data_IF_021195569161
#
_entry.id   IF_021195569161
#
_cell.length_a   1.000
_cell.length_b   1.000
_cell.length_c   1.000
_cell.angle_alpha   90.00
_cell.angle_beta   90.00
_cell.angle_gamma   90.00
#
_symmetry.space_group_name_H-M   'P 1'
#
loop_
_entity.id
_entity.type
_entity.pdbx_description
1 polymer ?
#
# COMPACT_ATOMS: atom_id res chain seq x y z
N UNK A 1 -26.67 -25.39 2.67
CA UNK A 1 -26.17 -23.96 3.70
C UNK A 1 -25.53 -22.96 2.71
N UNK A 2 -26.03 -21.58 2.74
CA UNK A 2 -25.30 -20.73 2.46
C UNK A 2 -24.36 -20.38 2.89
N UNK A 3 -23.12 -20.43 2.72
CA UNK A 3 -21.64 -19.96 3.13
C UNK A 3 -21.60 -18.72 3.78
N UNK A 4 -21.47 -18.54 5.25
CA UNK A 4 -21.48 -17.15 6.08
C UNK A 4 -20.82 -16.17 5.11
N UNK A 5 -20.05 -16.53 4.39
CA UNK A 5 -19.18 -15.45 3.63
C UNK A 5 -19.85 -15.03 2.51
N UNK A 6 -20.97 -15.76 1.87
CA UNK A 6 -21.18 -15.69 0.19
C UNK A 6 -22.11 -13.84 0.77
N UNK A 7 -22.04 -13.54 1.90
CA UNK A 7 -22.78 -12.18 2.20
C UNK A 7 -21.61 -11.23 1.54
N UNK A 8 -20.36 -11.14 1.64
CA UNK A 8 -19.55 -10.22 1.27
C UNK A 8 -19.71 -9.88 -0.21
N UNK A 9 -20.28 -11.18 -1.31
CA UNK A 9 -19.94 -10.78 -2.45
C UNK A 9 -21.24 -9.90 -2.89
N UNK A 10 -22.76 -10.26 -2.01
CA UNK A 10 -24.12 -9.97 -2.78
C UNK A 10 -23.86 -8.27 -2.01
N UNK A 11 -22.98 -7.63 -0.77
CA UNK A 11 -22.82 -6.30 -0.89
C UNK A 11 -21.98 -5.58 -1.45
N UNK A 12 -20.79 -6.37 -2.10
CA UNK A 12 -20.01 -5.96 -2.96
C UNK A 12 -19.77 -6.40 -4.36
N UNK A 13 -20.95 -6.28 -4.73
CA UNK A 13 -20.85 -6.72 -6.48
C UNK A 13 -20.00 -6.66 -7.19
N UNK A 14 -19.79 -6.96 -8.55
CA UNK A 14 -19.02 -6.72 -9.47
C UNK A 14 -20.10 -5.32 -10.31
N UNK A 15 -19.34 -3.88 -10.73
CA UNK A 15 -19.77 -3.01 -11.27
C UNK A 15 -19.08 -2.14 -12.20
N UNK A 16 -17.80 -3.02 -11.96
CA UNK A 16 -16.59 -2.57 -12.96
C UNK A 16 -15.60 -1.47 -12.34
N UNK A 17 -15.91 -0.43 -12.14
CA UNK A 17 -14.71 0.66 -11.64
C UNK A 17 -14.57 0.24 -9.86
N UNK A 18 -15.38 -1.11 -9.35
CA UNK A 18 -14.68 -1.66 -7.59
C UNK A 18 -14.31 -2.82 -8.13
N UNK A 19 -13.33 -3.42 -9.38
CA UNK A 19 -13.06 -4.44 -9.44
C UNK A 19 -11.90 -5.39 -8.95
N UNK A 20 -11.23 -4.78 -8.46
CA UNK A 20 -10.14 -4.73 -7.48
C UNK A 20 -10.97 -5.73 -5.53
N UNK A 21 -11.75 -4.64 -5.36
CA UNK A 21 -12.19 -4.96 -3.99
C UNK A 21 -13.43 -6.08 -4.50
N UNK A 22 -14.14 -6.08 -5.26
CA UNK A 22 -14.32 -7.45 -5.41
C UNK A 22 -13.63 -8.36 -5.64
N UNK A 23 -12.56 -8.34 -6.55
CA UNK A 23 -11.33 -9.61 -6.64
C UNK A 23 -10.61 -10.38 -5.36
N UNK A 24 -10.75 -8.92 -4.59
CA UNK A 24 -10.14 -9.69 -3.27
C UNK A 24 -11.08 -10.31 -2.62
N UNK A 25 -12.79 -9.50 -2.58
CA UNK A 25 -13.69 -10.53 -1.61
C UNK A 25 -13.65 -11.59 -2.35
N UNK A 26 -13.80 -11.88 -3.54
CA UNK A 26 -14.02 -13.17 -4.14
C UNK A 26 -13.32 -14.30 -3.91
N UNK A 27 -11.96 -14.01 -3.93
CA UNK A 27 -10.76 -14.47 -3.33
C UNK A 27 -11.04 -14.97 -2.33
N UNK A 28 -11.05 -14.42 -1.03
CA UNK A 28 -11.26 -14.90 0.07
C UNK A 28 -12.57 -15.28 -0.16
N UNK A 29 -13.68 -15.42 -0.02
CA UNK A 29 -14.57 -16.86 -0.85
C UNK A 29 -14.06 -17.75 -1.28
N UNK A 30 -13.34 -17.73 -2.45
CA UNK A 30 -12.92 -19.47 -2.62
C UNK A 30 -11.77 -19.86 -2.35
N UNK A 31 -10.93 -19.14 -1.43
CA UNK A 31 -9.72 -19.61 -0.74
C UNK A 31 -10.72 -20.00 0.63
N UNK A 32 -12.17 -20.03 1.39
CA UNK A 32 -12.19 -20.35 2.47
C UNK A 32 -12.89 -21.82 1.92
N UNK A 33 -13.70 -22.02 0.37
CA UNK A 33 -14.24 -22.84 0.47
C UNK A 33 -13.54 -24.06 -0.47
N UNK A 34 -12.34 -23.28 -0.48
CA UNK A 34 -11.07 -24.20 -1.28
C UNK A 34 -11.06 -24.71 -2.98
N UNK A 35 -11.74 -23.39 -3.14
CA UNK A 35 -11.79 -23.50 -5.01
C UNK A 35 -10.79 -22.55 -5.71
N UNK A 36 -10.21 -21.56 -5.19
CA UNK A 36 -9.73 -20.97 -5.73
C UNK A 36 -8.52 -21.68 -6.50
N UNK A 37 -8.38 -22.34 -6.68
CA UNK A 37 -6.80 -23.34 -7.26
C UNK A 37 -7.61 -23.58 -8.81
N UNK A 38 -8.70 -23.74 -8.80
CA UNK A 38 -9.28 -23.80 -10.34
C UNK A 38 -8.93 -22.19 -11.47
N UNK A 39 -8.30 -21.49 -10.52
CA UNK A 39 -8.17 -19.93 -11.76
C UNK A 39 -6.78 -20.47 -11.61
N UNK A 40 -6.18 -20.89 -11.05
CA UNK A 40 -4.65 -21.01 -11.29
C UNK A 40 -4.04 -22.26 -12.26
N UNK A 41 -4.21 -23.42 -11.96
CA UNK A 41 -4.37 -24.95 -12.35
C UNK A 41 -4.81 -25.28 -13.36
N UNK A 42 -4.81 -25.78 -14.81
CA UNK A 42 -5.12 -26.48 -15.31
C UNK A 42 -6.01 -27.38 -15.02
N UNK A 43 -7.41 -27.67 -15.87
CA UNK A 43 -8.09 -28.97 -15.98
C UNK A 43 -6.99 -29.92 -16.11
N UNK A 44 -7.31 -31.13 -15.11
CA UNK A 44 -6.66 -32.31 -15.56
C UNK A 44 -7.03 -32.82 -16.81
N UNK A 45 -6.54 -34.03 -17.46
CA UNK A 45 -6.77 -34.56 -18.70
C UNK A 45 -7.65 -35.66 -18.42
N UNK A 46 -8.90 -35.96 -19.26
CA UNK A 46 -9.70 -36.74 -19.22
C UNK A 46 -8.94 -37.99 -18.81
N UNK A 47 -9.24 -38.81 -17.91
CA UNK A 47 -8.34 -40.41 -17.62
C UNK A 47 -8.73 -41.53 -19.14
N UNK A 48 -8.09 -42.13 -19.20
CA UNK A 48 -8.30 -43.20 -19.54
C UNK A 48 -9.04 -44.85 -19.25
N UNK A 49 -9.44 -45.21 -19.64
CA UNK A 49 -10.39 -46.37 -19.37
C UNK A 49 -10.27 -47.25 -17.84
N UNK A 50 -8.50 -47.92 -18.10
CA UNK A 50 -7.80 -48.14 -17.36
C UNK A 50 -6.54 -47.33 -16.30
N UNK A 51 -7.14 -46.10 -16.27
CA UNK A 51 -6.27 -45.13 -15.55
C UNK A 51 -6.54 -45.47 -13.82
N UNK A 52 -5.92 -45.26 -12.66
CA UNK A 52 -6.06 -45.18 -11.55
C UNK A 52 -7.69 -44.72 -11.07
N UNK A 53 -8.38 -45.02 -9.87
CA UNK A 53 -9.46 -44.41 -9.50
C UNK A 53 -9.02 -42.66 -8.87
N UNK A 54 -8.22 -42.58 -8.16
CA UNK A 54 -7.23 -40.92 -8.20
C UNK A 54 -7.55 -40.30 -9.22
N UNK A 55 -7.34 -40.42 -10.55
CA UNK A 55 -7.44 -39.57 -11.34
C UNK A 55 -8.55 -39.46 -11.77
N UNK A 56 -9.46 -39.84 -11.57
CA UNK A 56 -11.31 -39.98 -12.12
C UNK A 56 -11.53 -38.60 -11.16
N UNK A 57 -11.28 -39.28 -9.35
CA UNK A 57 -11.41 -38.63 -8.61
C UNK A 57 -10.44 -37.08 -8.66
N UNK A 58 -9.47 -36.58 -9.08
CA UNK A 58 -8.72 -35.97 -9.21
C UNK A 58 -9.52 -34.68 -10.68
N UNK A 59 -9.83 -35.45 -11.83
CA UNK A 59 -11.14 -34.31 -12.89
C UNK A 59 -12.41 -34.41 -12.08
N UNK A 60 -13.22 -34.91 -11.11
CA UNK A 60 -14.62 -34.44 -10.88
C UNK A 60 -14.05 -33.63 -9.76
N UNK A 61 -13.38 -33.58 -8.51
CA UNK A 61 -12.70 -32.74 -7.82
C UNK A 61 -12.65 -31.19 -8.59
N UNK A 62 -11.88 -31.58 -9.62
CA UNK A 62 -11.81 -30.31 -10.22
C UNK A 62 -13.27 -29.39 -11.16
N UNK A 63 -13.65 -30.12 -11.40
CA UNK A 63 -14.92 -30.18 -12.73
C UNK A 63 -15.89 -29.38 -11.87
N UNK A 64 -16.19 -30.25 -10.19
CA UNK A 64 -16.83 -29.52 -9.02
C UNK A 64 -16.57 -28.32 -8.83
N UNK A 65 -15.09 -27.96 -8.38
CA UNK A 65 -14.63 -26.46 -7.60
C UNK A 65 -15.01 -25.99 -8.83
N UNK A 66 -14.53 -26.00 -10.44
CA UNK A 66 -14.65 -25.26 -11.41
C UNK A 66 -16.12 -24.76 -11.06
N UNK A 67 -17.29 -25.42 -11.54
CA UNK A 67 -18.69 -25.13 -11.07
C UNK A 67 -18.99 -24.36 -9.72
N UNK A 68 -18.24 -24.32 -8.88
CA UNK A 68 -18.88 -23.44 -7.58
C UNK A 68 -17.76 -22.47 -8.27
N UNK A 69 -16.78 -22.53 -8.26
CA UNK A 69 -16.37 -20.71 -8.42
C UNK A 69 -16.79 -20.26 -9.51
N UNK A 70 -17.04 -20.66 -10.72
CA UNK A 70 -18.32 -20.07 -11.67
C UNK A 70 -19.51 -19.46 -11.32
N UNK A 71 -20.19 -19.97 -10.02
CA UNK A 71 -21.47 -20.07 -9.36
C UNK A 71 -21.39 -18.54 -8.90
N UNK A 72 -19.87 -18.26 -7.64
CA UNK A 72 -19.48 -17.11 -7.10
C UNK A 72 -19.34 -16.05 -8.09
N UNK A 73 -18.79 -16.82 -8.97
CA UNK A 73 -18.04 -15.08 -9.72
C UNK A 73 -19.55 -14.79 -10.65
N UNK A 74 -20.37 -15.15 -11.19
CA UNK A 74 -21.44 -14.87 -11.80
C UNK A 74 -22.73 -14.15 -10.45
N UNK A 75 -22.65 -14.79 -9.31
CA UNK A 75 -23.66 -14.40 -8.57
C UNK A 75 -23.30 -13.04 -8.12
N UNK A 76 -22.13 -12.86 -7.61
CA UNK A 76 -21.01 -11.67 -7.22
C UNK A 76 -21.21 -10.65 -8.09
N UNK A 77 -21.51 -10.38 -9.34
CA UNK A 77 -21.78 -9.29 -10.78
C UNK A 77 -22.85 -9.10 -10.73
N UNK A 78 -22.90 -7.68 -11.26
CA UNK A 78 -24.12 -7.11 -11.75
C UNK A 78 -24.90 -8.14 -13.00
N UNK A 79 -26.06 -7.96 -13.09
CA UNK A 79 -26.64 -8.88 -14.13
C UNK A 79 -26.20 -8.62 -15.51
N UNK A 80 -25.39 -6.98 -16.04
CA UNK A 80 -25.28 -7.06 -16.79
C UNK A 80 -23.77 -7.71 -17.57
N UNK A 81 -23.04 -7.26 -16.49
CA UNK A 81 -21.90 -8.80 -16.64
C UNK A 81 -22.27 -9.95 -16.57
N UNK A 82 -23.21 -10.56 -15.48
CA UNK A 82 -23.42 -11.67 -15.85
C UNK A 82 -23.80 -12.45 -17.36
N UNK A 83 -24.67 -11.50 -17.63
CA UNK A 83 -25.25 -11.83 -19.26
C UNK A 83 -24.04 -12.31 -20.05
N UNK A 84 -23.00 -10.99 -20.27
CA UNK A 84 -21.82 -10.54 -20.46
C UNK A 84 -21.14 -12.03 -20.74
N UNK A 85 -20.79 -12.76 -19.84
CA UNK A 85 -19.98 -14.02 -19.57
C UNK A 85 -21.05 -15.41 -19.06
N UNK A 86 -22.26 -15.10 -19.85
CA UNK A 86 -23.03 -16.88 -19.60
C UNK A 86 -22.05 -17.93 -20.59
N UNK A 87 -21.72 -17.40 -21.79
CA UNK A 87 -20.98 -18.73 -22.60
C UNK A 87 -19.87 -19.23 -22.29
N UNK A 88 -18.85 -18.56 -21.41
CA UNK A 88 -17.78 -18.93 -20.69
C UNK A 88 -17.60 -20.38 -20.08
N UNK A 89 -16.97 -21.21 -20.19
CA UNK A 89 -16.88 -22.05 -20.05
C UNK A 89 -16.52 -22.88 -18.59
N UNK A 90 -15.27 -21.83 -18.17
CA UNK A 90 -14.88 -22.07 -16.57
C UNK A 90 -14.32 -20.79 -16.08
N UNK A 91 -14.08 -21.07 -14.56
CA UNK A 91 -14.10 -19.55 -13.79
C UNK A 91 -12.95 -19.00 -14.29
N UNK A 92 -11.69 -19.30 -14.81
CA UNK A 92 -10.88 -19.21 -15.40
C UNK A 92 -10.98 -18.40 -16.78
N UNK A 93 -11.50 -18.64 -17.58
CA UNK A 93 -11.99 -17.86 -18.58
C UNK A 93 -13.10 -16.82 -18.35
N UNK A 94 -13.94 -16.62 -17.36
CA UNK A 94 -14.39 -15.43 -17.03
C UNK A 94 -13.84 -14.76 -16.43
N UNK A 95 -12.54 -14.89 -15.33
CA UNK A 95 -11.83 -14.40 -14.56
C UNK A 95 -10.51 -13.59 -15.90
N UNK A 96 -10.27 -14.27 -16.69
CA UNK A 96 -9.31 -13.59 -17.77
C UNK A 96 -10.14 -12.84 -18.62
N UNK A 97 -11.04 -12.83 -18.52
CA UNK A 97 -12.07 -11.73 -19.42
C UNK A 97 -12.37 -10.41 -18.63
N UNK A 98 -12.46 -10.68 -17.38
CA UNK A 98 -13.32 -9.54 -16.56
C UNK A 98 -11.27 -8.82 -16.16
N UNK A 99 -10.29 -9.51 -16.23
CA UNK A 99 -9.06 -8.88 -15.99
C UNK A 99 -8.75 -7.99 -17.31
N UNK A 100 -9.09 -8.75 -18.68
CA UNK A 100 -8.65 -8.24 -19.50
C UNK A 100 -9.68 -6.31 -19.74
N UNK A 101 -10.94 -6.58 -19.01
CA UNK A 101 -11.66 -5.33 -19.27
C UNK A 101 -11.54 -4.51 -18.12
N UNK A 102 -11.30 -4.50 -16.86
CA UNK A 102 -11.26 -3.57 -16.25
C UNK A 102 -9.48 -3.69 -15.20
N UNK A 103 -9.02 -4.42 -16.10
CA UNK A 103 -7.26 -4.89 -15.78
C UNK A 103 -6.60 -3.66 -15.95
N UNK A 104 -7.11 -2.58 -17.04
CA UNK A 104 -5.97 -1.27 -17.76
C UNK A 104 -6.14 0.08 -16.76
N UNK A 105 -7.82 -0.23 -16.46
CA UNK A 105 -8.41 0.98 -15.41
C UNK A 105 -7.81 0.49 -13.92
N UNK A 106 -7.34 -0.52 -13.71
CA UNK A 106 -6.91 -0.95 -12.52
C UNK A 106 -5.20 -0.69 -12.62
N UNK A 107 -4.65 -0.56 -13.51
CA UNK A 107 -3.29 0.11 -13.78
C UNK A 107 -3.21 1.18 -14.26
N UNK A 108 -3.93 2.02 -14.48
CA UNK A 108 -3.92 3.69 -14.38
C UNK A 108 -3.99 4.16 -13.15
N UNK A 109 -5.20 3.24 -12.41
CA UNK A 109 -5.59 3.81 -11.04
C UNK A 109 -4.33 3.49 -10.16
N UNK A 110 -3.71 2.55 -10.31
CA UNK A 110 -2.42 2.16 -9.64
C UNK A 110 -1.55 3.95 -9.57
N UNK A 111 -1.03 3.72 -10.96
CA UNK A 111 -0.62 4.84 -11.75
C UNK A 111 -0.11 6.00 -11.27
N UNK A 112 -1.47 6.24 -11.11
CA UNK A 112 -1.66 7.93 -10.93
C UNK A 112 -1.93 8.31 -9.66
N UNK A 113 -2.05 7.16 -8.67
CA UNK A 113 -1.98 7.05 -6.90
C UNK A 113 -0.88 6.98 -6.42
N UNK A 114 -0.01 6.50 -7.25
CA UNK A 114 1.86 6.35 -7.35
C UNK A 114 2.59 7.61 -7.59
N UNK A 115 2.03 8.48 -9.30
CA UNK A 115 2.67 9.69 -9.21
C UNK A 115 1.91 11.00 -8.44
N UNK A 116 0.86 10.41 -7.74
CA UNK A 116 0.45 11.38 -6.75
C UNK A 116 0.98 11.35 -5.78
N UNK A 117 1.60 10.55 -5.25
CA UNK A 117 2.23 10.20 -4.09
C UNK A 117 3.83 11.05 -4.52
N UNK A 118 3.90 10.58 -5.29
CA UNK A 118 5.62 10.89 -5.94
C UNK A 118 5.96 12.09 -5.99
N UNK A 119 4.46 13.12 -6.95
CA UNK A 119 4.69 14.50 -6.67
C UNK A 119 3.80 14.79 -5.04
N UNK A 120 3.88 14.37 -4.83
CA UNK A 120 3.06 15.00 -3.32
C UNK A 120 4.11 15.72 -2.31
N UNK A 121 4.57 17.04 -1.97
CA UNK A 121 5.32 17.81 -1.37
C UNK A 121 4.75 18.54 0.00
N UNK A 122 4.90 18.11 0.94
CA UNK A 122 4.21 18.73 1.95
C UNK A 122 5.23 20.32 1.86
N UNK A 123 3.84 21.18 1.93
CA UNK A 123 4.26 23.06 2.18
C UNK A 123 4.08 23.67 3.24
N UNK A 124 4.86 24.45 4.00
CA UNK A 124 5.11 24.92 4.85
C UNK A 124 3.60 25.57 5.63
N UNK A 125 2.52 25.69 5.01
CA UNK A 125 0.95 26.84 4.96
C UNK A 125 0.34 25.34 4.98
N UNK A 126 0.87 23.80 4.64
CA UNK A 126 -0.43 22.86 4.94
C UNK A 126 0.41 22.10 5.85
N UNK A 127 -1.00 22.27 6.96
CA UNK A 127 -0.33 21.37 8.59
C UNK A 127 -0.29 20.08 8.34
N UNK A 128 0.89 19.82 9.00
CA UNK A 128 1.56 18.14 8.66
C UNK A 128 0.41 16.66 8.47
N UNK A 129 -0.70 17.37 9.68
CA UNK A 129 -1.81 16.24 9.51
C UNK A 129 -2.51 16.09 8.51
N UNK A 130 -2.79 17.50 7.69
CA UNK A 130 -3.61 17.32 6.25
C UNK A 130 -2.93 16.95 5.42
N UNK A 131 -1.56 16.89 5.50
CA UNK A 131 -0.23 16.76 4.09
C UNK A 131 -0.54 14.74 4.30
N UNK A 132 -0.36 14.27 5.43
CA UNK A 132 -0.19 13.23 6.01
C UNK A 132 -1.90 12.47 5.54
N UNK A 133 -2.72 12.88 5.94
CA UNK A 133 -4.15 12.03 5.32
C UNK A 133 -3.95 12.16 3.61
N UNK A 134 -3.67 12.73 3.09
CA UNK A 134 -3.06 12.92 1.69
C UNK A 134 -2.65 11.73 1.10
N UNK A 135 -1.29 11.68 1.50
CA UNK A 135 -0.36 10.72 1.40
C UNK A 135 -0.93 9.24 1.97
N UNK A 136 -1.78 8.99 3.09
CA UNK A 136 -2.25 7.85 3.51
C UNK A 136 -3.00 7.80 2.19
N UNK A 137 -3.84 8.61 1.97
CA UNK A 137 -4.94 8.28 0.96
C UNK A 137 -4.41 7.83 -0.51
N UNK A 138 -3.32 8.26 -1.05
CA UNK A 138 -2.51 7.70 -2.14
C UNK A 138 -1.79 6.35 -2.18
N UNK A 139 -0.98 6.11 -0.53
CA UNK A 139 -1.05 4.68 -0.44
C UNK A 139 -1.75 3.70 -0.57
N UNK A 140 -3.09 4.36 0.27
CA UNK A 140 -4.59 3.27 0.29
C UNK A 140 -5.33 2.95 -1.17
N UNK A 141 -5.42 4.29 -1.82
CA UNK A 141 -5.22 3.88 -3.08
C UNK A 141 -4.53 3.27 -4.62
N UNK A 142 -3.15 3.19 -4.39
CA UNK A 142 -1.94 2.22 -4.86
C UNK A 142 -2.48 0.71 -4.49
N UNK A 143 -2.48 0.32 -3.41
CA UNK A 143 -2.37 -0.70 -2.66
C UNK A 143 -3.98 -1.69 -2.92
N UNK A 144 -5.12 -0.40 -3.35
CA UNK A 144 -6.27 -1.27 -3.38
C UNK A 144 -6.37 -1.75 -5.04
N UNK A 145 -5.62 -0.65 -5.39
CA UNK A 145 -5.15 -1.08 -6.82
C UNK A 145 -4.38 -1.92 -6.80
N UNK A 146 -3.61 -2.84 -6.41
CA UNK A 146 -2.98 -4.01 -6.44
C UNK A 146 -1.31 -3.40 -6.26
N UNK A 147 -0.76 -2.53 -5.92
CA UNK A 147 0.55 -2.08 -5.12
C UNK A 147 1.03 -3.02 -3.78
N UNK A 148 1.93 -3.45 -4.28
CA UNK A 148 2.42 -4.18 -2.93
C UNK A 148 3.39 -3.25 -2.42
N UNK A 149 3.69 -2.65 -1.06
CA UNK A 149 3.98 -1.51 -0.61
C UNK A 149 4.22 -1.94 0.75
N UNK A 150 4.96 -2.64 0.81
CA UNK A 150 5.82 -3.00 2.32
C UNK A 150 5.26 -1.46 3.53
N UNK A 151 5.72 -2.59 4.84
CA UNK A 151 5.32 -0.65 5.96
C UNK A 151 6.62 -0.25 5.98
N UNK A 152 7.83 -0.66 6.10
CA UNK A 152 8.65 0.25 5.89
C UNK A 152 9.43 0.73 4.64
N UNK A 153 8.79 0.46 3.38
CA UNK A 153 8.69 1.26 2.41
C UNK A 153 7.78 2.08 2.02
N UNK A 154 6.62 2.24 2.84
CA UNK A 154 5.64 3.08 2.93
C UNK A 154 6.40 4.44 3.90
N UNK A 155 6.64 4.13 4.85
CA UNK A 155 7.30 5.23 5.88
C UNK A 155 8.54 5.95 5.12
N UNK A 156 9.27 5.17 4.07
CA UNK A 156 10.50 5.92 3.50
C UNK A 156 9.82 7.10 2.31
N UNK A 157 8.80 6.48 1.70
CA UNK A 157 8.11 7.47 0.65
C UNK A 157 6.89 8.66 1.33
N UNK A 158 6.81 8.16 2.84
CA UNK A 158 6.02 9.37 3.38
C UNK A 158 6.98 10.54 3.93
N UNK A 159 8.57 9.96 4.32
CA UNK A 159 9.87 10.81 4.35
C UNK A 159 10.00 11.84 3.37
N UNK A 160 10.33 11.56 2.22
CA UNK A 160 10.40 11.77 0.79
C UNK A 160 9.13 12.98 0.38
N UNK A 161 8.26 12.67 1.12
CA UNK A 161 7.03 14.07 0.39
C UNK A 161 7.30 15.05 1.49
N UNK A 162 8.20 14.95 2.67
CA UNK A 162 8.01 15.92 3.69
C UNK A 162 9.16 16.86 2.98
N UNK A 163 8.82 18.12 3.63
CA UNK A 163 9.68 19.48 3.53
C UNK A 163 10.39 19.62 4.46
N UNK A 164 12.03 20.43 4.15
CA UNK A 164 13.05 20.32 4.96
C UNK A 164 12.64 20.94 6.39
N UNK A 165 11.73 21.54 6.88
CA UNK A 165 11.08 21.83 8.08
C UNK A 165 11.39 20.47 8.91
N UNK A 166 11.34 19.02 8.76
CA UNK A 166 11.43 17.93 9.34
C UNK A 166 12.28 16.97 9.32
N UNK A 167 13.88 17.83 8.36
CA UNK A 167 15.06 17.21 8.04
C UNK A 167 15.53 16.28 9.39
N UNK A 168 15.30 17.37 10.62
CA UNK A 168 15.84 17.07 12.14
C UNK A 168 14.84 15.82 12.80
N UNK A 169 13.63 15.43 12.12
CA UNK A 169 12.99 14.86 12.57
C UNK A 169 13.27 13.62 12.32
N UNK A 170 13.38 13.45 10.70
CA UNK A 170 13.42 12.66 10.03
C UNK A 170 14.77 11.68 10.42
N UNK A 171 15.90 12.70 10.73
CA UNK A 171 17.76 11.86 10.99
C UNK A 171 17.05 11.81 12.42
N UNK A 172 16.30 11.93 13.16
CA UNK A 172 16.30 11.60 14.88
C UNK A 172 15.76 10.07 14.66
N UNK A 173 14.52 10.02 13.76
CA UNK A 173 14.36 8.37 13.28
C UNK A 173 14.81 7.69 13.24
N UNK A 174 15.45 7.83 12.13
CA UNK A 174 16.72 7.22 11.42
C UNK A 174 17.83 6.61 11.82
N UNK A 175 17.98 7.52 13.14
CA UNK A 175 18.86 6.86 14.23
C UNK A 175 18.25 6.06 15.33
N UNK A 176 17.20 6.28 15.45
CA UNK A 176 16.25 5.12 16.72
C UNK A 176 15.09 4.45 16.09
N UNK A 177 15.57 3.84 14.96
CA UNK A 177 14.43 3.04 13.86
C UNK A 177 13.33 2.40 14.48
N UNK A 178 12.46 2.63 15.00
CA UNK A 178 11.32 2.31 15.62
C UNK A 178 10.20 1.63 14.57
N UNK A 179 9.83 0.66 15.04
CA UNK A 179 9.07 0.05 13.90
C UNK A 179 7.94 1.14 14.28
N UNK A 180 7.04 1.60 13.28
CA UNK A 180 5.58 2.51 13.51
C UNK A 180 5.05 2.36 12.50
N UNK A 181 3.93 2.52 12.56
CA UNK A 181 2.36 2.82 11.90
C UNK A 181 2.22 4.05 11.47
N UNK A 182 1.77 4.37 9.99
CA UNK A 182 1.42 5.72 9.66
C UNK A 182 0.79 6.54 10.57
N UNK A 183 0.00 6.11 11.45
CA UNK A 183 -0.80 7.04 12.37
C UNK A 183 -0.12 7.22 13.31
N UNK A 184 1.32 6.71 13.82
CA UNK A 184 1.75 6.80 14.91
C UNK A 184 2.86 7.79 13.78
N UNK A 185 3.22 7.62 13.28
CA UNK A 185 4.31 8.40 12.35
C UNK A 185 3.21 10.04 12.12
N UNK A 186 1.85 10.61 11.67
CA UNK A 186 1.48 11.43 12.05
C UNK A 186 1.03 12.30 13.25
N UNK A 187 0.98 11.37 14.02
CA UNK A 187 0.99 11.83 15.56
C UNK A 187 2.37 12.35 15.74
N UNK A 188 3.60 11.46 15.36
CA UNK A 188 4.79 12.19 15.50
C UNK A 188 5.08 13.51 15.10
N UNK A 189 4.82 13.93 13.89
CA UNK A 189 5.21 14.44 13.20
C UNK A 189 4.15 15.86 13.58
N UNK A 190 3.40 15.73 13.87
CA UNK A 190 1.93 16.53 14.56
C UNK A 190 2.68 17.03 15.55
N UNK A 191 3.07 16.53 16.71
CA UNK A 191 3.85 17.23 17.86
C UNK A 191 5.19 17.73 17.80
N UNK A 192 5.65 17.08 16.65
CA UNK A 192 7.21 17.80 15.89
C UNK A 192 6.26 19.43 15.75
N UNK A 193 5.80 19.34 14.51
CA UNK A 193 5.07 20.69 14.04
C UNK A 193 4.64 21.44 14.89
N UNK A 194 3.74 21.12 16.39
CA UNK A 194 3.67 22.19 17.70
C UNK A 194 4.63 22.68 18.42
N UNK A 195 5.75 21.68 18.74
CA UNK A 195 6.83 22.30 19.21
C UNK A 195 7.11 23.44 18.27
N UNK A 196 7.56 22.94 17.39
CA UNK A 196 8.47 23.92 16.22
C UNK A 196 7.58 25.46 15.83
N UNK A 197 6.19 25.47 16.04
CA UNK A 197 5.24 26.53 15.69
C UNK A 197 5.16 27.23 17.43
N UNK A 198 4.98 26.65 18.44
CA UNK A 198 5.14 27.10 19.86
C UNK A 198 6.39 27.95 20.26
N UNK A 199 7.65 27.28 19.65
CA UNK A 199 8.84 28.60 19.99
C UNK A 199 8.98 30.02 19.50
N UNK A 200 7.91 29.49 18.70
CA UNK A 200 7.83 30.81 17.74
C UNK A 200 7.21 32.28 18.41
N UNK A 201 6.15 31.66 19.53
CA UNK A 201 5.18 32.53 20.00
C UNK A 201 5.50 33.19 21.42
N UNK A 202 6.46 32.95 21.82
CA UNK A 202 7.07 33.72 22.92
C UNK A 202 8.48 34.42 22.63
N UNK A 203 8.72 35.22 22.06
CA UNK A 203 10.12 36.58 22.50
C UNK A 203 9.30 37.92 21.75
N UNK A 204 8.75 38.63 22.43
CA UNK A 204 8.18 39.95 23.31
C UNK A 204 8.94 40.07 24.71
N UNK A 205 10.34 39.83 24.64
CA UNK A 205 10.65 40.04 26.22
C UNK A 205 12.27 41.36 25.80
N UNK A 206 12.16 42.39 25.65
CA UNK A 206 12.59 43.55 25.99
C UNK A 206 14.36 43.26 24.96
N UNK A 207 14.45 44.32 23.95
CA UNK A 207 15.68 44.89 23.76
C UNK A 207 16.64 45.32 24.57
N UNK A 208 17.38 44.83 25.28
CA UNK A 208 18.48 45.39 25.80
C UNK A 208 20.10 44.87 25.00
N UNK A 209 20.88 46.07 25.08
CA UNK A 209 21.98 45.68 24.33
C UNK A 209 23.56 45.05 25.62
N UNK A 210 24.85 44.71 24.53
CA UNK A 210 25.40 44.11 25.61
C UNK A 210 25.93 44.23 26.15
N UNK A 211 26.16 43.61 27.17
CA UNK A 211 27.14 43.14 28.57
C UNK A 211 28.24 42.53 27.45
N UNK A 212 29.45 42.64 27.52
CA UNK A 212 30.37 42.08 27.22
C UNK A 212 30.60 40.32 28.09
N UNK A 213 30.63 39.92 27.33
CA UNK A 213 30.84 38.52 28.72
C UNK A 213 32.28 37.66 27.34
N UNK A 214 33.81 38.10 28.13
CA UNK A 214 34.78 37.01 27.41
C UNK A 214 34.90 35.75 27.66
N UNK A 215 34.96 34.66 26.77
CA UNK A 215 34.59 33.42 27.20
C UNK A 215 35.97 32.74 27.99
N UNK A 216 35.91 32.59 29.14
CA UNK A 216 36.97 31.51 30.12
C UNK A 216 36.56 30.04 29.55
N UNK A 217 37.56 29.58 28.82
CA UNK A 217 37.88 28.42 28.28
C UNK A 217 37.54 27.47 29.51
N UNK A 218 36.90 26.37 29.31
CA UNK A 218 37.07 25.00 29.74
C UNK A 218 36.72 24.04 28.46
N UNK A 219 38.14 23.30 28.63
CA UNK A 219 38.28 22.41 27.44
C UNK A 219 38.73 20.95 28.28
N UNK A 220 38.30 20.43 28.57
CA UNK A 220 39.00 18.60 28.75
C UNK A 220 37.41 17.52 28.35
N UNK A 221 37.91 16.88 27.48
CA UNK A 221 37.69 16.33 26.51
C UNK A 221 36.37 16.28 25.45
N UNK A 222 37.59 16.20 24.11
CA UNK A 222 37.84 16.57 22.77
C UNK A 222 36.09 15.32 22.30
N UNK A 223 35.54 15.37 21.63
CA UNK A 223 35.41 15.94 20.00
C UNK A 223 34.61 16.94 19.80
N UNK A 224 35.39 18.19 18.84
CA UNK A 224 34.69 19.68 18.64
C UNK A 224 33.46 18.90 17.33
N UNK A 225 32.33 19.60 17.45
CA UNK A 225 30.81 20.44 16.83
C UNK A 225 31.03 20.22 15.32
N UNK A 226 32.46 20.26 14.71
CA UNK A 226 32.67 20.69 13.52
C UNK A 226 32.64 19.87 12.45
N UNK A 227 32.47 18.46 13.07
CA UNK A 227 32.77 17.27 11.57
C UNK A 227 31.46 16.65 11.23
N UNK A 228 30.77 16.76 12.25
CA UNK A 228 29.17 16.65 11.77
C UNK A 228 28.47 16.60 10.44
N UNK A 229 28.97 17.78 9.73
CA UNK A 229 28.59 18.38 8.61
C UNK A 229 29.05 17.62 7.30
N UNK A 230 29.91 16.66 7.62
CA UNK A 230 31.01 16.15 6.51
C UNK A 230 30.37 14.59 6.61
N UNK A 231 30.05 14.14 7.38
CA UNK A 231 29.43 12.36 7.60
C UNK A 231 28.10 12.49 6.65
N UNK A 232 27.18 13.62 6.56
CA UNK A 232 25.85 13.16 6.25
C UNK A 232 25.85 12.88 4.58
N UNK A 233 27.23 13.16 3.63
CA UNK A 233 27.01 13.52 2.82
C UNK A 233 27.44 11.81 1.90
N UNK A 234 27.81 10.95 2.84
CA UNK A 234 28.56 9.39 2.61
C UNK A 234 26.86 8.79 2.35
N UNK A 235 25.98 8.25 2.38
CA UNK A 235 24.94 7.51 2.43
C UNK A 235 24.21 8.07 1.29
N UNK A 236 24.51 7.42 0.10
CA UNK A 236 23.59 7.11 -0.79
C UNK A 236 23.29 6.15 -0.99
N UNK A 237 21.61 6.22 -0.06
CA UNK A 237 21.09 5.08 -0.19
C UNK A 237 20.42 5.36 -1.96
N UNK A 238 20.76 3.98 -2.72
CA UNK A 238 20.74 4.18 -4.19
C UNK A 238 18.75 3.47 -4.24
N UNK A 239 18.06 5.04 -4.50
CA UNK A 239 16.51 5.46 -4.20
C UNK A 239 15.96 4.57 -5.65
N UNK A 240 16.65 4.45 -6.72
CA UNK A 240 16.59 4.22 -7.94
C UNK A 240 16.44 2.50 -8.01
N UNK A 241 16.98 1.69 -7.23
CA UNK A 241 17.17 0.21 -7.10
C UNK A 241 15.93 -0.15 -6.37
N UNK A 242 15.13 0.78 -5.46
CA UNK A 242 13.98 0.30 -4.85
C UNK A 242 12.81 0.73 -5.11
N UNK A 243 13.22 1.82 -5.86
CA UNK A 243 12.05 2.26 -6.95
C UNK A 243 11.63 1.51 -8.17
N UNK A 244 12.54 0.77 -8.70
CA UNK A 244 12.08 -0.37 -9.32
C UNK A 244 11.50 -1.37 -8.97
N UNK A 245 12.36 -1.90 -7.81
CA UNK A 245 11.27 -3.25 -7.09
C UNK A 245 9.43 -2.60 -6.71
N UNK A 246 9.39 -1.55 -6.73
CA UNK A 246 8.04 -1.17 -6.59
C UNK A 246 6.98 -0.78 -7.98
N UNK A 247 8.18 -0.82 -8.85
CA UNK A 247 7.43 -0.47 -10.34
C UNK A 247 6.99 -1.89 -10.63
N UNK A 248 7.74 -2.46 -10.78
CA UNK A 248 7.89 -4.12 -11.74
C UNK A 248 7.58 -5.21 -10.58
#
# INVERSE_FOLDING_TARGET
MSSPLSVILTQNKLTGENFNDWKRNLLIVLNFEKHSFVLTQPRPPTPAIDAPDRDFVALERWDNSNLSAMCYIRASMSNVLQKQHEEHQTARQIMDNLEEMFGEQTIQAKTDAIKGLMNCRQKVEIPIKEHMMKVMAYLSEAQTNGAEIDSATQLVMVFQTLSKDFDLFQASYNLNRKEMSLTELMKELQAFENIFKGSGSKAEANVAEPSKYTPQAYAVGGVVLTSFVKAVSNVELNPVGTLLRAIF
#
